data_IF_661867933087
#
_entry.id   IF_661867933087
#
_cell.length_a   1.000
_cell.length_b   1.000
_cell.length_c   1.000
_cell.angle_alpha   90.00
_cell.angle_beta   90.00
_cell.angle_gamma   90.00
#
_symmetry.space_group_name_H-M   'P 1'
#
loop_
_entity.id
_entity.type
_entity.pdbx_description
1 polymer ?
#
# COMPACT_ATOMS: atom_id res chain seq x y z
N UNK A 1 -35.71 14.19 -22.69
CA UNK A 1 -34.53 12.84 -22.65
C UNK A 1 -33.24 13.95 -22.09
N UNK A 2 -32.83 13.26 -21.31
CA UNK A 2 -31.57 14.19 -20.97
C UNK A 2 -30.64 14.82 -21.80
N UNK A 3 -29.64 15.73 -21.37
CA UNK A 3 -29.17 16.30 -22.36
C UNK A 3 -27.80 16.77 -21.62
N UNK A 4 -26.56 16.33 -21.81
CA UNK A 4 -25.68 16.03 -21.04
C UNK A 4 -24.97 18.04 -21.08
N UNK A 5 -24.83 18.32 -22.52
CA UNK A 5 -24.79 19.68 -22.65
C UNK A 5 -25.47 20.82 -21.97
N UNK A 6 -26.50 20.28 -21.87
CA UNK A 6 -27.55 21.33 -20.84
C UNK A 6 -26.97 21.17 -19.27
N UNK A 7 -26.30 20.76 -18.81
CA UNK A 7 -25.94 20.09 -17.32
C UNK A 7 -25.64 21.16 -17.09
N UNK A 8 -26.03 22.06 -15.28
CA UNK A 8 -25.54 23.19 -14.73
C UNK A 8 -24.14 22.04 -13.91
N UNK A 9 -22.98 23.63 -14.21
CA UNK A 9 -21.73 23.29 -13.54
C UNK A 9 -21.95 23.34 -12.04
N UNK A 10 -21.30 22.32 -11.69
CA UNK A 10 -21.12 22.70 -9.73
C UNK A 10 -19.95 23.65 -9.65
N UNK A 11 -19.95 24.11 -8.91
CA UNK A 11 -18.67 24.62 -8.00
C UNK A 11 -18.10 23.55 -6.75
N UNK A 12 -16.47 23.19 -6.96
CA UNK A 12 -16.19 22.79 -5.78
C UNK A 12 -15.73 23.71 -4.56
N UNK A 13 -16.56 23.50 -3.29
CA UNK A 13 -16.13 24.17 -2.02
C UNK A 13 -15.27 24.03 -1.26
N UNK A 14 -15.05 22.72 -1.19
CA UNK A 14 -13.89 21.66 -0.59
C UNK A 14 -13.43 20.74 -1.17
N UNK A 15 -12.80 19.65 -1.30
CA UNK A 15 -12.36 18.68 -1.43
C UNK A 15 -13.82 17.31 -1.52
N UNK A 16 -13.40 16.97 -2.67
CA UNK A 16 -14.94 16.49 -3.08
C UNK A 16 -15.97 16.85 -2.08
N UNK A 17 -16.26 17.81 -2.15
CA UNK A 17 -17.68 19.00 -2.14
C UNK A 17 -18.25 20.11 -2.95
N UNK A 18 -19.47 19.22 -3.35
CA UNK A 18 -19.55 20.50 -5.14
C UNK A 18 -21.24 21.01 -4.72
N UNK A 19 -20.93 22.11 -4.89
CA UNK A 19 -22.45 22.79 -4.94
C UNK A 19 -23.38 23.48 -5.97
N UNK A 20 -24.17 23.79 -6.24
CA UNK A 20 -25.08 24.47 -7.31
C UNK A 20 -26.05 25.01 -7.02
N UNK A 21 -26.22 26.50 -7.26
CA UNK A 21 -27.20 27.49 -6.97
C UNK A 21 -28.31 27.60 -7.77
N UNK A 22 -29.45 27.26 -8.03
CA UNK A 22 -30.63 27.07 -8.58
C UNK A 22 -31.41 28.28 -8.29
N UNK A 23 -32.25 29.29 -9.31
CA UNK A 23 -33.21 30.15 -8.86
C UNK A 23 -34.26 29.50 -8.70
N UNK A 24 -34.92 29.34 -7.95
CA UNK A 24 -36.24 29.06 -7.72
C UNK A 24 -37.10 29.21 -8.45
N UNK A 25 -37.11 30.84 -8.55
CA UNK A 25 -38.32 31.35 -9.67
C UNK A 25 -38.03 31.26 -11.24
N UNK A 26 -36.79 30.33 -11.87
CA UNK A 26 -37.16 29.93 -13.25
C UNK A 26 -37.43 28.55 -13.12
N UNK A 27 -37.84 27.78 -12.43
CA UNK A 27 -38.30 26.91 -12.55
C UNK A 27 -39.99 26.63 -12.77
N UNK A 28 -40.28 25.68 -13.82
CA UNK A 28 -41.36 25.47 -14.35
C UNK A 28 -42.07 24.39 -13.20
N UNK A 29 -41.47 23.96 -12.42
CA UNK A 29 -42.37 23.03 -11.71
C UNK A 29 -41.18 22.74 -10.46
N UNK A 30 -41.86 22.48 -8.91
CA UNK A 30 -41.22 22.75 -7.86
C UNK A 30 -40.72 21.04 -7.31
N UNK A 31 -41.37 20.12 -8.31
CA UNK A 31 -40.74 18.72 -8.06
C UNK A 31 -39.55 18.17 -9.70
N UNK A 32 -38.41 18.37 -9.01
CA UNK A 32 -37.44 18.25 -9.91
C UNK A 32 -36.76 16.78 -10.10
N UNK A 33 -36.93 16.25 -11.27
CA UNK A 33 -36.10 15.20 -11.30
C UNK A 33 -34.62 15.69 -11.65
N UNK A 34 -33.43 14.99 -11.45
CA UNK A 34 -32.65 15.30 -11.73
C UNK A 34 -31.48 14.08 -11.54
N UNK A 35 -30.04 14.02 -12.08
CA UNK A 35 -28.76 13.04 -11.54
C UNK A 35 -27.70 13.57 -12.10
N UNK A 36 -26.90 13.46 -11.23
CA UNK A 36 -24.99 14.14 -11.35
C UNK A 36 -24.40 13.59 -12.50
N UNK A 37 -23.27 14.59 -13.24
CA UNK A 37 -22.28 13.57 -14.42
C UNK A 37 -21.31 14.17 -14.11
N UNK A 38 -20.26 13.62 -14.31
CA UNK A 38 -18.93 13.85 -14.51
C UNK A 38 -18.38 13.69 -15.93
N UNK A 39 -18.06 15.39 -16.03
CA UNK A 39 -17.16 15.33 -17.61
C UNK A 39 -15.88 15.88 -17.29
N UNK A 40 -15.29 14.65 -17.88
CA UNK A 40 -13.41 14.92 -17.21
C UNK A 40 -12.66 16.27 -18.06
N UNK A 41 -12.60 16.28 -18.93
CA UNK A 41 -11.71 17.67 -19.53
C UNK A 41 -12.19 17.93 -21.25
N UNK A 42 -11.39 18.46 -21.71
CA UNK A 42 -11.64 19.05 -23.15
C UNK A 42 -11.00 18.09 -23.73
N UNK A 43 -9.65 16.86 -23.26
CA UNK A 43 -8.90 15.92 -24.23
C UNK A 43 -10.02 14.54 -24.21
N UNK A 44 -10.81 14.60 -23.06
CA UNK A 44 -12.06 13.42 -22.75
C UNK A 44 -12.94 13.87 -23.08
N UNK A 45 -13.91 14.07 -23.81
CA UNK A 45 -15.06 14.62 -23.97
C UNK A 45 -15.88 13.75 -23.59
N UNK A 46 -15.78 12.40 -22.49
CA UNK A 46 -16.47 11.11 -21.89
C UNK A 46 -17.86 11.83 -20.62
N UNK A 47 -18.43 11.48 -20.88
CA UNK A 47 -19.56 11.64 -19.64
C UNK A 47 -19.77 10.73 -18.98
N UNK A 48 -19.86 10.69 -17.70
CA UNK A 48 -19.67 10.11 -16.64
C UNK A 48 -21.35 10.14 -16.13
N UNK A 49 -22.23 8.95 -15.86
CA UNK A 49 -23.79 9.15 -14.92
C UNK A 49 -23.43 8.86 -14.16
N UNK A 50 -24.02 9.33 -12.74
CA UNK A 50 -24.28 8.87 -12.22
C UNK A 50 -25.02 7.15 -11.81
N UNK A 51 -24.78 6.65 -11.13
CA UNK A 51 -25.35 5.12 -11.04
C UNK A 51 -27.10 5.09 -10.18
N UNK A 52 -27.60 4.07 -10.42
CA UNK A 52 -28.23 3.78 -9.54
C UNK A 52 -29.78 4.53 -10.70
N UNK A 53 -30.87 5.33 -9.59
CA UNK A 53 -32.16 5.85 -9.92
C UNK A 53 -31.78 7.32 -10.22
N UNK A 54 -32.93 7.90 -11.07
CA UNK A 54 -32.72 9.03 -10.89
C UNK A 54 -33.26 10.24 -9.76
N UNK A 55 -32.78 10.89 -9.39
CA UNK A 55 -33.00 11.82 -8.04
C UNK A 55 -33.98 12.37 -8.13
N UNK A 56 -35.31 12.71 -6.86
CA UNK A 56 -36.07 13.78 -7.10
C UNK A 56 -35.95 14.34 -5.92
N UNK A 57 -36.81 15.69 -5.42
CA UNK A 57 -36.57 16.61 -5.04
C UNK A 57 -37.58 17.46 -4.65
N UNK A 58 -38.39 17.82 -3.88
CA UNK A 58 -39.45 18.86 -3.96
C UNK A 58 -39.03 19.76 -3.33
N UNK A 59 -39.17 21.10 -3.99
CA UNK A 59 -38.68 22.35 -3.61
C UNK A 59 -40.18 22.86 -2.36
N UNK A 60 -39.84 23.54 -1.85
CA UNK A 60 -40.91 23.81 -0.87
C UNK A 60 -41.19 25.59 -1.68
N UNK A 61 -42.63 25.47 -1.05
CA UNK A 61 -42.63 26.99 -1.04
C UNK A 61 -42.24 27.79 -0.40
N UNK A 62 -41.41 29.19 -0.86
CA UNK A 62 -40.42 30.11 -0.46
C UNK A 62 -40.68 31.45 -0.47
N UNK A 63 -40.76 31.93 0.44
CA UNK A 63 -40.95 33.91 0.17
C UNK A 63 -39.78 34.44 -0.65
N UNK A 64 -40.17 35.72 -0.84
CA UNK A 64 -38.65 36.29 -1.52
C UNK A 64 -37.78 36.17 -0.08
N UNK A 65 -35.98 35.92 -0.46
CA UNK A 65 -35.15 36.23 0.27
C UNK A 65 -34.68 35.17 1.00
N UNK A 66 -36.02 33.81 0.66
CA UNK A 66 -35.39 32.35 1.32
C UNK A 66 -34.42 31.60 0.74
N UNK A 67 -33.31 31.02 1.10
CA UNK A 67 -32.50 30.04 0.58
C UNK A 67 -32.84 28.57 1.01
N UNK A 68 -33.27 27.76 0.56
CA UNK A 68 -33.34 26.13 0.26
C UNK A 68 -32.03 25.44 0.02
N UNK A 69 -31.46 24.65 1.18
CA UNK A 69 -30.50 24.34 0.90
C UNK A 69 -30.66 22.21 1.01
N UNK A 70 -30.37 21.75 0.06
CA UNK A 70 -30.49 20.03 0.08
C UNK A 70 -29.37 19.58 -0.10
N UNK A 71 -29.10 19.03 1.03
CA UNK A 71 -27.89 17.86 0.73
C UNK A 71 -28.04 16.63 0.72
N UNK A 72 -26.91 16.25 -0.02
CA UNK A 72 -26.48 15.09 -0.44
C UNK A 72 -25.50 14.27 -0.01
N UNK A 73 -25.56 13.25 0.79
CA UNK A 73 -24.56 12.33 1.27
C UNK A 73 -22.89 11.99 0.34
N UNK A 74 -23.53 11.80 -0.99
CA UNK A 74 -22.68 11.29 -1.90
C UNK A 74 -23.67 10.66 -3.25
N UNK A 75 -22.72 11.14 -4.48
CA UNK A 75 -23.08 10.62 -5.79
C UNK A 75 -22.22 9.26 -6.17
N UNK A 76 -22.29 8.55 -6.67
CA UNK A 76 -21.58 6.99 -7.43
C UNK A 76 -21.49 7.06 -8.88
N UNK A 77 -20.50 7.09 -9.39
CA UNK A 77 -19.78 6.99 -10.46
C UNK A 77 -19.04 5.64 -10.80
N UNK A 78 -19.48 5.16 -12.06
CA UNK A 78 -18.21 4.30 -12.06
C UNK A 78 -17.13 4.57 -13.34
N UNK A 79 -16.34 5.14 -12.64
CA UNK A 79 -15.42 5.92 -13.28
C UNK A 79 -14.36 5.31 -13.52
N UNK A 80 -14.00 4.22 -12.93
CA UNK A 80 -13.62 3.05 -13.73
C UNK A 80 -13.66 2.14 -13.89
N UNK A 81 -13.91 1.07 -15.25
CA UNK A 81 -14.13 -0.20 -15.47
C UNK A 81 -12.97 -0.74 -15.63
N UNK A 82 -11.61 -0.06 -15.14
CA UNK A 82 -10.79 -1.37 -16.09
C UNK A 82 -10.83 -2.47 -15.14
N UNK A 83 -10.36 -3.76 -15.49
CA UNK A 83 -10.68 -4.66 -15.17
C UNK A 83 -9.06 -5.11 -14.70
N UNK A 84 -8.47 -5.44 -13.72
CA UNK A 84 -7.18 -5.91 -12.78
C UNK A 84 -7.21 -7.43 -12.80
N UNK A 85 -6.10 -7.86 -13.09
CA UNK A 85 -5.39 -9.35 -12.89
C UNK A 85 -4.23 -8.94 -12.09
N UNK A 86 -3.79 -9.79 -11.34
CA UNK A 86 -2.68 -9.94 -10.17
C UNK A 86 -2.99 -11.23 -9.36
N UNK A 87 -1.55 -11.72 -8.49
CA UNK A 87 -1.21 -12.67 -8.22
C UNK A 87 -1.08 -12.08 -6.53
N UNK A 88 -1.47 -12.73 -5.32
CA UNK A 88 -1.52 -13.08 -4.02
C UNK A 88 -0.41 -13.83 -3.08
N UNK A 89 0.32 -13.55 -2.67
CA UNK A 89 1.32 -14.27 -2.35
C UNK A 89 2.54 -13.87 -1.22
N UNK A 90 2.61 -14.35 -0.18
CA UNK A 90 3.22 -14.28 1.36
C UNK A 90 4.79 -14.19 0.63
N UNK A 91 5.13 -13.01 1.01
CA UNK A 91 7.00 -12.62 0.33
C UNK A 91 7.68 -13.97 1.13
N UNK A 92 7.51 -14.73 2.49
CA UNK A 92 7.95 -16.09 2.64
C UNK A 92 8.38 -17.37 1.98
N UNK A 93 7.00 -17.21 1.17
CA UNK A 93 6.92 -18.46 0.35
C UNK A 93 7.57 -18.00 -1.13
N UNK A 94 8.03 -16.83 -1.44
CA UNK A 94 8.97 -16.79 -2.51
C UNK A 94 10.44 -17.48 -2.19
N UNK A 95 10.88 -18.00 -3.50
CA UNK A 95 11.98 -18.87 -3.36
C UNK A 95 12.66 -19.01 -4.76
N UNK A 96 14.15 -18.30 -4.67
CA UNK A 96 14.89 -18.39 -5.43
C UNK A 96 16.35 -19.47 -5.76
N UNK A 97 16.99 -19.27 -6.60
CA UNK A 97 18.48 -19.68 -6.28
C UNK A 97 19.18 -18.79 -5.04
N UNK A 98 18.83 -17.75 -5.04
CA UNK A 98 19.59 -17.00 -3.99
C UNK A 98 18.95 -16.53 -2.72
N UNK A 99 17.84 -17.46 -2.82
CA UNK A 99 17.06 -17.00 -1.08
C UNK A 99 17.89 -17.88 0.10
N UNK A 100 18.01 -17.35 1.01
CA UNK A 100 18.20 -17.95 2.40
C UNK A 100 17.20 -19.16 3.15
N UNK A 101 16.41 -19.70 2.45
CA UNK A 101 15.80 -20.60 2.99
C UNK A 101 14.31 -20.30 3.38
N UNK A 102 13.85 -18.99 3.15
CA UNK A 102 13.03 -18.24 2.74
C UNK A 102 12.69 -17.16 1.99
N UNK A 103 11.99 -16.70 1.07
CA UNK A 103 12.04 -15.72 0.26
C UNK A 103 11.87 -14.07 1.20
N UNK A 104 12.59 -12.99 0.28
CA UNK A 104 12.83 -11.52 0.60
C UNK A 104 12.86 -10.82 0.04
N UNK A 105 12.84 -9.81 0.40
CA UNK A 105 13.23 -8.45 -0.65
C UNK A 105 13.63 -8.75 -2.25
N UNK A 106 14.64 -9.81 -1.99
CA UNK A 106 15.48 -9.80 -3.49
C UNK A 106 14.21 -10.46 -4.06
N UNK A 107 13.74 -11.50 -3.78
CA UNK A 107 12.88 -12.57 -4.22
C UNK A 107 11.48 -11.79 -4.58
N UNK A 108 11.03 -10.65 -4.04
CA UNK A 108 10.08 -10.00 -4.33
C UNK A 108 10.42 -8.98 -5.65
N UNK A 109 11.56 -8.49 -5.51
CA UNK A 109 11.64 -7.82 -6.96
C UNK A 109 11.64 -8.87 -7.95
N UNK A 110 11.59 -9.89 -7.64
CA UNK A 110 11.78 -10.98 -8.93
C UNK A 110 10.56 -11.21 -9.63
N UNK A 111 9.52 -11.11 -7.94
CA UNK A 111 8.18 -11.34 -8.60
C UNK A 111 7.86 -10.70 -8.87
N UNK A 112 8.32 -9.14 -8.85
CA UNK A 112 7.52 -8.03 -9.45
C UNK A 112 7.76 -7.76 -10.86
N UNK A 113 8.95 -8.32 -11.11
CA UNK A 113 8.98 -8.54 -12.82
C UNK A 113 8.78 -9.74 -13.55
N UNK A 114 8.68 -10.80 -12.59
CA UNK A 114 7.39 -11.94 -13.37
C UNK A 114 5.69 -11.12 -13.49
N UNK A 115 5.27 -10.74 -12.72
CA UNK A 115 4.26 -9.98 -12.63
C UNK A 115 3.75 -8.92 -14.04
N UNK A 116 5.12 -8.35 -13.92
CA UNK A 116 5.06 -7.31 -15.01
C UNK A 116 5.42 -8.20 -16.31
N UNK A 117 5.82 -8.97 -16.72
CA UNK A 117 6.09 -9.85 -17.99
C UNK A 117 5.05 -10.76 -18.17
N UNK A 118 4.09 -10.70 -17.24
CA UNK A 118 2.40 -11.80 -17.35
C UNK A 118 1.68 -10.50 -17.70
N UNK A 119 1.78 -8.95 -17.87
CA UNK A 119 1.04 -8.44 -17.87
C UNK A 119 -0.21 -8.42 -16.51
N UNK A 120 0.44 -8.37 -15.48
CA UNK A 120 -0.36 -8.29 -14.40
C UNK A 120 -0.38 -6.82 -14.06
N UNK A 121 -1.21 -6.48 -13.28
CA UNK A 121 -1.34 -5.23 -12.48
C UNK A 121 -0.97 -4.70 -11.47
N UNK A 122 -1.72 -6.01 -10.47
CA UNK A 122 -1.61 -6.14 -9.18
C UNK A 122 -0.59 -7.49 -8.84
N UNK A 123 0.27 -6.94 -7.53
CA UNK A 123 0.89 -7.95 -6.65
C UNK A 123 0.62 -7.63 -4.79
N UNK A 124 -0.44 -8.47 -4.74
CA UNK A 124 -0.68 -8.34 -3.50
C UNK A 124 0.12 -9.44 -2.72
N UNK A 125 0.89 -8.71 -1.51
CA UNK A 125 1.17 -9.60 -0.20
C UNK A 125 1.13 -9.53 0.93
N UNK A 126 1.24 -10.73 1.38
CA UNK A 126 0.98 -10.60 3.39
C UNK A 126 1.61 -9.47 4.34
N UNK A 127 1.48 -9.36 5.15
CA UNK A 127 2.01 -8.08 6.11
C UNK A 127 3.45 -8.71 6.10
N UNK A 128 4.53 -7.62 6.38
CA UNK A 128 5.95 -7.96 5.94
C UNK A 128 6.78 -7.42 7.16
N UNK A 129 5.85 -7.04 8.26
CA UNK A 129 5.78 -5.86 9.72
C UNK A 129 6.76 -7.13 10.56
N UNK A 130 7.82 -6.84 11.32
CA UNK A 130 8.01 -7.51 12.21
C UNK A 130 6.83 -8.02 13.59
N UNK A 131 7.01 -9.42 13.65
CA UNK A 131 6.17 -10.12 14.78
C UNK A 131 7.31 -11.25 15.51
N UNK A 132 8.59 -10.68 15.77
CA UNK A 132 9.38 -11.42 16.87
C UNK A 132 9.20 -11.04 18.00
N UNK A 133 8.33 -12.45 18.75
CA UNK A 133 8.17 -12.29 20.12
C UNK A 133 8.81 -13.73 21.21
N UNK A 134 8.87 -14.68 20.01
CA UNK A 134 9.70 -15.86 20.89
C UNK A 134 10.73 -16.37 20.74
N UNK A 135 11.27 -15.79 18.97
CA UNK A 135 11.86 -16.85 18.47
C UNK A 135 11.86 -17.47 17.90
N UNK A 136 10.68 -18.40 17.92
CA UNK A 136 10.30 -19.51 17.98
C UNK A 136 9.48 -19.66 15.94
N UNK A 137 8.49 -20.82 15.77
CA UNK A 137 8.09 -20.98 14.73
C UNK A 137 6.86 -20.43 15.02
N UNK A 138 6.36 -20.03 16.10
CA UNK A 138 5.27 -19.63 16.41
C UNK A 138 4.87 -17.76 16.10
N UNK A 139 6.19 -17.23 15.93
CA UNK A 139 6.28 -16.14 15.37
C UNK A 139 5.99 -15.93 13.98
N UNK A 140 5.79 -17.50 12.93
CA UNK A 140 6.13 -16.77 11.30
C UNK A 140 4.62 -16.57 11.12
N UNK A 141 3.64 -16.10 11.87
CA UNK A 141 2.56 -15.78 11.87
C UNK A 141 2.15 -13.93 11.72
N UNK A 142 2.40 -13.95 9.91
CA UNK A 142 2.62 -12.18 9.40
C UNK A 142 1.20 -11.59 10.03
N UNK A 143 0.07 -11.80 10.83
CA UNK A 143 -0.67 -10.52 11.26
C UNK A 143 -0.65 -10.76 12.79
N UNK A 144 0.38 -11.26 13.31
CA UNK A 144 0.78 -10.58 14.90
C UNK A 144 2.04 -9.74 15.08
N UNK A 145 1.75 -8.79 14.12
CA UNK A 145 3.07 -7.73 14.32
C UNK A 145 3.25 -7.28 15.47
N UNK A 146 4.21 -6.73 15.73
CA UNK A 146 5.04 -6.18 16.84
C UNK A 146 4.77 -5.00 16.41
N UNK A 147 4.53 -3.88 15.36
CA UNK A 147 5.05 -2.80 15.13
C UNK A 147 4.46 -2.80 14.00
N UNK A 148 3.95 -1.60 13.27
CA UNK A 148 3.20 -1.30 12.10
C UNK A 148 4.81 -0.60 11.28
N UNK A 149 5.79 -0.13 11.61
CA UNK A 149 6.98 0.43 11.16
C UNK A 149 7.82 -0.61 10.45
N UNK A 150 7.98 -1.26 11.78
CA UNK A 150 9.22 -2.06 11.94
C UNK A 150 8.91 -3.40 10.62
N UNK A 151 9.99 -3.66 9.64
CA UNK A 151 9.89 -4.59 9.34
C UNK A 151 10.51 -6.00 9.79
N UNK A 152 9.84 -7.26 9.48
CA UNK A 152 11.03 -8.35 9.60
C UNK A 152 12.05 -8.28 9.60
N UNK A 153 13.38 -8.41 9.83
CA UNK A 153 14.41 -8.86 9.82
C UNK A 153 14.47 -10.33 9.03
N UNK A 154 13.54 -11.11 8.61
CA UNK A 154 13.27 -11.89 7.94
C UNK A 154 13.35 -12.05 6.31
N UNK A 155 12.82 -10.59 5.69
CA UNK A 155 12.80 -10.11 4.86
C UNK A 155 14.06 -9.32 4.17
N UNK A 156 14.97 -9.29 5.27
CA UNK A 156 16.19 -9.08 4.90
C UNK A 156 17.06 -9.35 3.81
N UNK A 157 17.49 -8.87 2.41
CA UNK A 157 18.11 -10.10 1.07
C UNK A 157 19.74 -9.79 2.30
N UNK A 158 20.06 -10.84 2.40
CA UNK A 158 21.93 -10.68 3.04
C UNK A 158 22.54 -10.42 1.62
N UNK A 159 22.56 -10.19 0.23
CA UNK A 159 22.65 -10.02 -0.74
C UNK A 159 23.31 -8.98 -1.06
N UNK A 160 22.12 -7.81 -0.74
CA UNK A 160 22.45 -6.75 -0.94
C UNK A 160 23.36 -5.86 0.30
N UNK A 161 23.80 -7.04 1.41
CA UNK A 161 24.74 -5.92 2.47
C UNK A 161 25.74 -6.80 2.46
N UNK A 162 26.54 -5.53 2.61
CA UNK A 162 28.09 -5.72 2.59
C UNK A 162 28.54 -7.35 2.92
N UNK A 163 29.54 -7.35 2.29
CA UNK A 163 29.97 -9.27 2.89
C UNK A 163 30.43 -9.21 4.27
N UNK A 164 31.08 -10.52 4.69
CA UNK A 164 31.90 -10.65 6.11
C UNK A 164 33.14 -10.56 5.52
N UNK A 165 33.98 -10.34 6.35
CA UNK A 165 35.17 -10.03 5.79
C UNK A 165 36.06 -10.90 6.56
N UNK A 166 35.55 -11.99 7.12
CA UNK A 166 35.91 -13.50 7.48
C UNK A 166 35.54 -14.48 6.58
N UNK A 167 36.12 -15.06 5.53
CA UNK A 167 36.13 -15.46 4.37
C UNK A 167 35.77 -16.96 4.79
N UNK A 168 36.07 -17.38 6.48
CA UNK A 168 35.95 -18.41 7.05
C UNK A 168 33.98 -18.81 6.88
N UNK A 169 33.80 -17.55 7.87
CA UNK A 169 32.32 -18.13 8.41
C UNK A 169 31.74 -17.02 6.94
N UNK A 170 32.12 -16.25 5.92
CA UNK A 170 31.12 -16.41 4.56
C UNK A 170 30.93 -17.50 3.96
N UNK A 171 31.84 -18.51 4.10
CA UNK A 171 32.00 -19.53 3.40
C UNK A 171 31.02 -21.17 4.14
N UNK A 172 30.74 -20.62 5.29
CA UNK A 172 29.58 -21.00 6.71
C UNK A 172 28.58 -20.70 5.96
N UNK A 173 28.18 -19.37 6.06
CA UNK A 173 27.17 -18.84 5.76
C UNK A 173 26.39 -18.81 4.44
N UNK A 174 27.06 -19.33 3.28
CA UNK A 174 26.90 -19.69 1.90
C UNK A 174 26.35 -21.11 1.97
N UNK A 175 27.26 -22.27 2.75
CA UNK A 175 27.25 -23.29 2.71
C UNK A 175 25.73 -23.55 3.90
N UNK A 176 25.33 -23.00 4.58
CA UNK A 176 24.00 -23.47 5.22
C UNK A 176 22.95 -22.38 4.33
N UNK A 177 22.72 -21.73 3.93
CA UNK A 177 21.90 -20.61 2.72
C UNK A 177 21.72 -21.93 1.87
N UNK A 178 22.77 -22.79 1.01
CA UNK A 178 22.14 -24.10 0.18
C UNK A 178 21.64 -24.92 0.74
N UNK A 179 22.20 -25.29 2.09
CA UNK A 179 21.00 -26.35 2.63
C UNK A 179 19.76 -25.78 3.47
N UNK A 180 19.78 -24.92 4.03
CA UNK A 180 17.97 -24.16 3.94
C UNK A 180 17.14 -23.85 2.90
N UNK A 181 18.21 -23.46 1.46
CA UNK A 181 17.21 -23.06 0.36
C UNK A 181 16.57 -24.37 0.01
N UNK A 182 17.61 -25.61 -0.25
CA UNK A 182 17.02 -26.96 -0.29
C UNK A 182 15.75 -27.79 0.27
N UNK A 183 15.57 -27.12 1.42
CA UNK A 183 14.66 -27.78 2.25
C UNK A 183 13.52 -27.81 1.94
N UNK A 184 12.68 -29.03 1.50
CA UNK A 184 11.58 -28.62 1.08
C UNK A 184 10.01 -27.95 2.01
N UNK A 185 10.09 -27.56 3.70
CA UNK A 185 10.16 -26.56 3.86
C UNK A 185 10.82 -25.58 4.66
N UNK A 186 10.29 -24.01 4.82
CA UNK A 186 10.98 -23.22 5.68
C UNK A 186 11.10 -23.39 6.74
N UNK A 187 12.71 -23.33 7.54
CA UNK A 187 13.24 -23.95 8.83
C UNK A 187 13.31 -22.54 9.38
N UNK A 188 11.90 -22.09 9.81
CA UNK A 188 11.70 -20.52 10.49
C UNK A 188 13.03 -20.39 11.56
N UNK A 189 13.14 -21.29 12.72
CA UNK A 189 13.94 -20.69 13.19
C UNK A 189 15.67 -20.73 13.00
N UNK A 190 15.80 -22.16 12.20
CA UNK A 190 17.17 -21.92 11.97
C UNK A 190 17.42 -20.63 11.01
N UNK A 191 16.77 -19.97 9.97
CA UNK A 191 16.73 -19.47 9.28
C UNK A 191 16.80 -18.04 9.99
N UNK A 192 16.16 -17.49 10.84
CA UNK A 192 16.42 -16.36 11.88
C UNK A 192 17.78 -16.31 12.62
N UNK A 193 17.80 -17.58 12.95
CA UNK A 193 18.99 -17.46 13.76
C UNK A 193 20.33 -17.31 12.79
N UNK A 194 20.59 -17.64 12.01
CA UNK A 194 21.65 -17.29 10.96
C UNK A 194 21.30 -16.07 10.17
N UNK A 195 20.47 -15.31 9.89
CA UNK A 195 20.53 -13.88 9.51
C UNK A 195 20.46 -12.89 10.79
N UNK A 196 20.25 -13.48 12.04
CA UNK A 196 20.44 -12.23 13.03
C UNK A 196 21.50 -12.40 13.39
N UNK A 197 22.42 -13.39 13.07
CA UNK A 197 23.79 -13.86 13.39
C UNK A 197 24.87 -13.20 12.35
N UNK A 198 24.56 -13.17 10.89
CA UNK A 198 24.80 -12.53 9.87
C UNK A 198 24.69 -10.88 10.18
N UNK A 199 23.58 -10.31 10.68
CA UNK A 199 23.56 -8.66 10.68
C UNK A 199 24.44 -8.62 12.08
N UNK A 200 24.75 -9.15 12.92
CA UNK A 200 25.52 -8.86 14.00
C UNK A 200 26.89 -9.10 13.75
N UNK A 201 27.53 -9.59 13.21
CA UNK A 201 28.91 -9.84 12.39
C UNK A 201 28.82 -8.54 11.65
N UNK A 202 27.90 -8.24 10.94
CA UNK A 202 28.22 -7.14 9.86
C UNK A 202 27.84 -5.49 10.60
N UNK A 203 27.04 -5.62 11.69
CA UNK A 203 27.11 -4.48 12.53
C UNK A 203 28.68 -4.48 13.61
N UNK A 204 28.86 -5.20 14.40
CA UNK A 204 30.44 -5.73 14.48
C UNK A 204 31.41 -5.15 13.67
N UNK A 205 31.75 -5.69 12.55
CA UNK A 205 32.39 -5.09 11.10
C UNK A 205 31.84 -3.33 10.55
N UNK A 206 30.99 -3.20 10.67
CA UNK A 206 31.08 -1.74 10.21
C UNK A 206 29.89 -0.71 10.84
N UNK A 207 29.38 -1.47 11.89
CA UNK A 207 28.07 -0.59 12.70
C UNK A 207 29.05 1.05 13.15
N UNK A 208 30.24 0.82 13.75
CA UNK A 208 30.69 2.35 14.00
C UNK A 208 30.68 3.39 12.82
N UNK A 209 30.68 3.07 11.53
CA UNK A 209 30.73 3.72 10.54
C UNK A 209 29.76 4.23 9.94
N UNK A 210 28.58 3.21 10.18
CA UNK A 210 27.16 3.55 9.25
C UNK A 210 26.72 4.41 10.42
N UNK A 211 26.99 4.34 12.16
CA UNK A 211 26.10 5.10 12.71
C UNK A 211 26.75 6.43 12.56
N UNK A 212 28.19 6.59 12.41
CA UNK A 212 28.34 8.08 12.31
C UNK A 212 27.99 9.02 10.80
N UNK A 213 27.34 7.91 9.97
CA UNK A 213 27.57 8.22 8.26
C UNK A 213 26.33 9.67 8.78
N UNK A 214 26.17 10.67 7.66
CA UNK A 214 24.91 11.33 7.70
C UNK A 214 23.96 10.98 7.32
N UNK A 215 23.77 9.93 6.47
CA UNK A 215 22.80 9.32 6.40
C UNK A 215 21.39 8.80 7.25
N UNK A 216 22.74 7.69 7.87
CA UNK A 216 22.09 7.40 8.64
C UNK A 216 21.41 8.01 9.99
N UNK A 217 22.03 9.66 10.22
CA UNK A 217 21.91 10.71 11.48
C UNK A 217 20.65 11.09 10.85
N UNK A 218 20.56 11.27 9.63
CA UNK A 218 19.26 11.54 8.71
C UNK A 218 17.93 10.94 9.27
N UNK A 219 18.12 9.61 8.52
CA UNK A 219 17.39 8.91 8.52
C UNK A 219 16.85 8.61 10.35
N UNK A 220 17.44 8.69 11.24
CA UNK A 220 17.37 8.29 12.70
C UNK A 220 16.59 9.43 13.54
N UNK A 221 16.73 10.71 12.81
CA UNK A 221 15.63 11.44 13.31
C UNK A 221 14.69 11.87 12.96
N UNK A 222 14.47 11.35 11.54
CA UNK A 222 12.98 11.01 10.95
C UNK A 222 12.15 9.81 11.59
N UNK A 223 12.73 9.21 11.97
CA UNK A 223 12.43 7.91 12.52
C UNK A 223 12.49 7.84 14.17
N UNK A 224 12.59 8.40 14.31
CA UNK A 224 13.67 8.19 16.38
C UNK A 224 12.27 7.63 16.81
N UNK A 225 10.59 8.53 16.49
CA UNK A 225 9.78 8.00 17.44
C UNK A 225 8.74 7.54 17.92
N UNK A 226 9.55 6.49 16.49
CA UNK A 226 9.19 4.66 16.69
C UNK A 226 10.12 4.13 16.82
N UNK A 227 11.11 4.07 16.18
CA UNK A 227 12.39 3.30 15.99
C UNK A 227 12.96 3.32 17.87
N UNK A 228 12.62 4.55 18.52
CA UNK A 228 13.33 4.33 19.98
C UNK A 228 13.01 3.25 20.53
N UNK A 229 11.34 3.46 21.06
CA UNK A 229 10.47 2.71 21.64
C UNK A 229 10.25 1.20 20.88
N UNK A 230 10.47 1.19 19.66
CA UNK A 230 10.42 -0.73 19.35
C UNK A 230 12.01 -1.20 19.48
N UNK A 231 12.91 -0.44 19.63
CA UNK A 231 14.40 -0.72 20.29
C UNK A 231 14.63 -1.52 21.54
N UNK A 232 13.98 -0.76 22.29
CA UNK A 232 13.68 -1.15 24.01
C UNK A 232 12.88 -1.88 24.28
N UNK A 233 11.59 -1.83 23.58
CA UNK A 233 11.09 -3.25 23.52
C UNK A 233 11.68 -4.64 23.58
#
# INVERSE_FOLDING_TARGET
>A
AWRSELAMPMCELAPNEWAVAIDAAKLSTRSLEFKFIVKRNDNDPSIIWEEGANRTIDIPETTENTIFVYELNRAFFLIDNRKFAGTAVPVFSLRSKGSFGVGDFGDLKLMIDWVKKTSQSILQILPINDTTLTRTWVDSYPYNSVSIFALHPLYCDLRQLPQIADEKKAAEFEALRQELNALPQIDYERVNKAKEEYMHLLFAQEGKATLASADYKTWFADEELWLVPYAQY
#
